data_IF_572122452835
#
_entry.id   IF_572122452835
#
_cell.length_a   1.000
_cell.length_b   1.000
_cell.length_c   1.000
_cell.angle_alpha   90.00
_cell.angle_beta   90.00
_cell.angle_gamma   90.00
#
_symmetry.space_group_name_H-M   'P 1'
#
loop_
_entity.id
_entity.type
_entity.pdbx_description
1 polymer ?
#
# COMPACT_ATOMS: atom_id res chain seq x y z
N UNK A 1 -18.23 10.53 -12.41
CA UNK A 1 -17.63 9.69 -11.53
C UNK A 1 -16.76 8.98 -11.11
N UNK A 2 -15.60 8.87 -10.82
CA UNK A 2 -14.79 8.01 -10.94
C UNK A 2 -15.24 7.03 -9.70
N UNK A 3 -14.98 5.57 -9.58
CA UNK A 3 -15.42 4.71 -8.73
C UNK A 3 -14.84 3.78 -8.70
N UNK A 4 -14.29 2.66 -7.50
CA UNK A 4 -13.57 1.78 -7.40
C UNK A 4 -14.59 0.33 -8.37
N UNK A 5 -13.70 -0.36 -9.26
CA UNK A 5 -14.10 -1.23 -10.19
C UNK A 5 -14.19 -2.65 -9.88
N UNK A 6 -14.04 -2.68 -8.25
CA UNK A 6 -13.88 -3.97 -7.99
C UNK A 6 -15.52 -4.63 -7.28
N UNK A 7 -15.57 -6.04 -8.22
CA UNK A 7 -16.47 -6.47 -7.52
C UNK A 7 -16.55 -6.57 -5.98
N UNK A 8 -18.22 -7.12 -5.66
CA UNK A 8 -18.10 -7.52 -4.29
C UNK A 8 -16.48 -8.86 -3.97
N UNK A 9 -16.70 -9.87 -4.73
CA UNK A 9 -16.05 -10.60 -4.95
C UNK A 9 -14.43 -10.08 -4.79
N UNK A 10 -14.08 -9.20 -5.37
CA UNK A 10 -12.79 -8.74 -5.40
C UNK A 10 -12.60 -7.90 -4.12
N UNK A 11 -13.47 -7.66 -3.74
CA UNK A 11 -13.27 -6.58 -2.87
C UNK A 11 -12.97 -7.07 -1.11
N UNK A 12 -13.61 -8.33 -0.92
CA UNK A 12 -13.56 -9.42 0.14
C UNK A 12 -12.23 -10.15 -0.22
N UNK A 13 -11.24 -10.30 -1.34
CA UNK A 13 -10.70 -10.63 -1.43
C UNK A 13 -9.02 -9.79 -1.15
N UNK A 14 -9.25 -8.14 -1.55
CA UNK A 14 -8.26 -7.45 -1.58
C UNK A 14 -8.43 -7.09 0.54
N UNK A 15 -9.70 -7.26 1.32
CA UNK A 15 -9.79 -6.77 2.52
C UNK A 15 -9.48 -8.42 3.13
N UNK A 16 -9.52 -9.25 3.05
CA UNK A 16 -8.50 -10.36 3.43
C UNK A 16 -6.68 -10.08 3.50
N UNK A 17 -5.97 -10.72 5.07
CA UNK A 17 -5.00 -10.08 5.05
C UNK A 17 -3.70 -10.62 4.28
N UNK A 18 -3.43 -10.06 3.14
CA UNK A 18 -2.31 -10.85 2.70
C UNK A 18 -0.90 -10.03 2.28
N UNK A 19 0.07 -9.78 1.58
CA UNK A 19 0.91 -9.29 1.56
C UNK A 19 0.81 -8.11 0.01
N UNK A 20 1.49 -7.25 -0.57
CA UNK A 20 1.32 -6.30 -1.90
C UNK A 20 2.39 -6.67 -2.35
N UNK A 21 2.52 -6.56 -3.70
CA UNK A 21 3.90 -6.27 -3.98
C UNK A 21 3.39 -4.49 -5.21
N UNK A 22 4.27 -3.81 -4.64
CA UNK A 22 4.13 -2.55 -5.12
C UNK A 22 5.48 -2.18 -6.19
N UNK A 23 4.88 -2.19 -7.06
CA UNK A 23 5.81 -1.55 -8.18
C UNK A 23 6.00 0.09 -8.19
N UNK A 24 7.07 0.34 -8.80
CA UNK A 24 7.37 1.37 -8.99
C UNK A 24 8.57 2.08 -9.77
N UNK A 25 8.90 3.09 -10.86
CA UNK A 25 9.69 3.46 -12.11
C UNK A 25 11.02 3.80 -11.50
N UNK A 26 11.95 2.97 -11.29
CA UNK A 26 13.42 3.41 -11.02
C UNK A 26 13.26 4.69 -12.27
N UNK A 27 14.74 5.66 -11.91
CA UNK A 27 15.33 6.13 -12.45
C UNK A 27 15.77 5.79 -14.65
N UNK A 28 15.96 4.72 -14.38
CA UNK A 28 16.48 4.09 -15.90
C UNK A 28 15.26 3.48 -16.40
N UNK A 29 13.65 3.74 -15.81
CA UNK A 29 12.83 3.05 -16.45
C UNK A 29 12.31 1.70 -16.07
N UNK A 30 13.87 0.89 -15.43
CA UNK A 30 13.21 -0.56 -15.34
C UNK A 30 12.51 -0.36 -13.82
N UNK A 31 11.36 -1.48 -13.77
CA UNK A 31 10.94 -1.61 -12.45
C UNK A 31 11.76 -1.58 -11.27
N UNK A 32 11.10 -1.18 -10.18
CA UNK A 32 10.89 -1.57 -9.19
C UNK A 32 9.97 -2.40 -8.53
N UNK A 33 10.42 -3.51 -7.56
CA UNK A 33 9.23 -4.10 -6.75
C UNK A 33 9.73 -4.52 -5.49
N UNK A 34 8.58 -4.03 -4.63
CA UNK A 34 8.64 -4.82 -3.15
C UNK A 34 7.52 -5.11 -2.45
N UNK A 35 8.02 -5.97 -1.46
CA UNK A 35 6.45 -6.53 -0.70
C UNK A 35 6.31 -5.75 0.41
N UNK A 36 4.92 -5.24 0.40
CA UNK A 36 4.71 -4.11 1.38
C UNK A 36 3.02 -4.79 2.25
N UNK A 37 2.62 -3.87 3.34
CA UNK A 37 1.48 -4.38 4.12
C UNK A 37 0.61 -3.21 3.41
N UNK A 38 -0.16 -3.38 3.08
CA UNK A 38 -1.42 -2.61 2.61
C UNK A 38 -2.93 -2.80 3.68
N UNK A 39 -3.83 -1.58 3.12
CA UNK A 39 -4.89 -1.63 3.58
C UNK A 39 -5.76 -1.01 2.43
N UNK A 40 -7.28 -1.08 2.61
CA UNK A 40 -7.97 -1.20 1.58
C UNK A 40 -9.03 0.23 2.85
N UNK A 41 -9.06 1.12 1.78
CA UNK A 41 -9.79 2.36 3.14
C UNK A 41 -10.61 3.09 2.09
N UNK A 42 -11.88 2.85 1.65
CA UNK A 42 -12.89 3.42 0.98
C UNK A 42 -12.96 2.75 -0.54
N UNK A 43 -12.15 4.02 -1.56
CA UNK A 43 -11.89 3.06 -2.61
C UNK A 43 -10.59 3.22 -2.89
N UNK A 44 -9.49 3.25 -2.02
CA UNK A 44 -8.17 3.24 -1.58
C UNK A 44 -7.45 2.03 -1.18
N UNK A 45 -6.54 1.55 -2.14
CA UNK A 45 -5.48 1.18 -1.42
C UNK A 45 -4.28 1.65 -0.44
N UNK A 46 -4.31 1.78 0.36
CA UNK A 46 -3.00 2.30 1.25
C UNK A 46 -1.89 1.47 1.58
N UNK A 47 -0.42 2.10 1.59
CA UNK A 47 0.45 1.50 1.91
C UNK A 47 1.43 2.63 2.65
N UNK A 48 2.46 1.91 3.50
CA UNK A 48 3.33 3.34 3.51
C UNK A 48 4.31 3.12 4.25
N UNK A 49 5.40 3.52 4.51
CA UNK A 49 6.59 3.88 3.85
C UNK A 49 7.73 4.45 4.89
N UNK A 50 8.90 4.32 5.14
CA UNK A 50 9.46 5.18 5.81
C UNK A 50 10.52 5.89 4.73
N UNK A 51 10.91 6.89 4.95
CA UNK A 51 11.12 8.07 4.13
C UNK A 51 13.15 7.95 3.64
N UNK A 52 12.97 7.93 2.40
CA UNK A 52 14.66 7.33 2.18
C UNK A 52 14.75 6.08 1.09
N UNK A 53 14.06 5.52 1.25
CA UNK A 53 13.94 4.37 0.72
C UNK A 53 13.75 4.28 -1.14
N UNK A 54 14.17 3.62 -1.99
CA UNK A 54 14.33 3.20 -3.17
C UNK A 54 12.79 4.00 -3.91
N UNK A 55 11.68 3.05 -3.51
CA UNK A 55 10.32 2.92 -4.04
C UNK A 55 9.83 4.72 -3.31
N UNK A 56 10.08 5.17 -2.57
CA UNK A 56 9.75 6.59 -1.80
C UNK A 56 10.28 8.01 -2.84
N UNK A 57 11.95 7.64 -3.45
CA UNK A 57 12.44 8.45 -4.13
C UNK A 57 12.01 8.30 -5.47
N UNK A 58 11.51 7.17 -6.21
CA UNK A 58 10.78 6.38 -7.51
C UNK A 58 9.54 7.36 -7.07
N UNK A 59 9.00 7.01 -6.54
CA UNK A 59 7.43 7.15 -6.22
C UNK A 59 7.38 9.49 -6.33
N UNK A 60 8.37 9.70 -5.52
CA UNK A 60 8.60 11.26 -5.55
C UNK A 60 8.65 12.07 -7.39
N UNK A 61 9.51 10.97 -7.71
CA UNK A 61 9.54 11.63 -8.89
C UNK A 61 8.57 11.35 -10.70
N UNK A 62 8.32 10.50 -9.67
CA UNK A 62 7.20 9.77 -10.78
C UNK A 62 5.64 8.34 -9.79
N UNK A 63 4.83 9.20 -9.90
CA UNK A 63 3.69 8.57 -8.80
C UNK A 63 3.35 7.64 -9.58
N UNK A 64 3.79 7.13 -10.61
CA UNK A 64 2.50 5.99 -11.16
C UNK A 64 3.17 4.69 -10.64
N UNK A 65 2.17 3.95 -9.89
CA UNK A 65 2.26 3.14 -9.04
C UNK A 65 0.99 1.45 -9.40
N UNK A 66 1.66 0.31 -9.59
CA UNK A 66 0.89 -0.59 -9.61
C UNK A 66 1.39 -1.18 -8.08
N UNK A 67 -0.11 -2.14 -7.63
CA UNK A 67 -0.37 -2.55 -6.41
C UNK A 67 -0.84 -4.16 -6.88
N UNK A 68 -0.28 -5.43 -6.91
CA UNK A 68 -0.57 -6.40 -6.80
C UNK A 68 -0.70 -7.34 -5.72
N UNK A 69 -2.17 -8.16 -5.27
CA UNK A 69 -1.96 -8.87 -4.71
C UNK A 69 -2.50 -10.38 -4.50
N UNK A 70 -1.83 -11.10 -4.64
CA UNK A 70 -2.34 -12.32 -5.45
C UNK A 70 -2.69 -13.88 -4.33
N UNK A 71 -2.70 -14.96 -4.70
CA UNK A 71 -3.07 -16.04 -3.56
C UNK A 71 -2.33 -17.36 -4.54
N UNK A 72 -1.60 -16.98 -5.24
CA UNK A 72 -1.46 -17.77 -5.88
C UNK A 72 -2.08 -18.82 -7.33
N UNK A 73 -3.52 -18.20 -7.15
CA UNK A 73 -4.29 -18.91 -8.12
C UNK A 73 -5.04 -17.22 -8.45
N UNK A 74 -6.06 -16.77 -7.89
CA UNK A 74 -6.07 -15.32 -7.70
C UNK A 74 -5.58 -14.14 -7.81
N UNK A 75 -5.28 -13.47 -8.93
CA UNK A 75 -4.86 -11.69 -8.20
C UNK A 75 -5.16 -10.99 -8.70
N UNK A 76 -5.29 -9.60 -8.12
CA UNK A 76 -5.44 -8.48 -8.16
C UNK A 76 -4.35 -6.95 -8.59
N UNK A 77 -4.55 -6.69 -9.56
CA UNK A 77 -3.84 -5.37 -9.99
C UNK A 77 -4.50 -4.25 -10.32
N UNK A 78 -3.87 -2.98 -9.36
CA UNK A 78 -4.40 -2.05 -9.13
C UNK A 78 -3.61 -1.00 -10.19
N UNK A 79 -3.31 -0.19 -10.85
CA UNK A 79 -2.51 0.82 -11.46
C UNK A 79 -2.73 1.92 -11.16
N UNK A 80 -2.22 2.77 -11.25
CA UNK A 80 -2.69 4.37 -10.93
C UNK A 80 -1.31 5.65 -10.61
N UNK A 81 -2.17 6.58 -10.26
CA UNK A 81 -1.20 7.21 -9.82
C UNK A 81 -1.33 7.54 -8.20
N UNK A 82 -0.28 7.56 -7.49
CA UNK A 82 -0.09 7.33 -5.65
C UNK A 82 -0.26 9.61 -5.27
N UNK A 83 -1.38 8.86 -4.48
CA UNK A 83 -1.32 10.93 -4.15
C UNK A 83 -0.86 10.25 -2.41
N UNK A 84 0.68 11.22 -2.57
CA UNK A 84 1.78 11.27 -1.49
C UNK A 84 1.48 11.98 -0.16
N UNK A 85 1.68 11.19 1.09
CA UNK A 85 1.11 12.37 1.96
C UNK A 85 1.82 12.47 3.34
N UNK A 86 2.80 13.61 3.21
CA UNK A 86 3.96 13.75 4.04
C UNK A 86 3.90 14.05 5.30
N UNK A 87 1.95 14.63 5.76
CA UNK A 87 1.70 14.68 6.88
C UNK A 87 1.79 14.00 8.20
N UNK A 88 2.78 14.08 9.35
CA UNK A 88 3.21 13.23 10.07
C UNK A 88 2.53 12.44 10.82
N UNK A 89 1.20 13.41 11.15
CA UNK A 89 0.36 12.85 12.34
C UNK A 89 -0.81 11.77 11.13
N UNK A 90 -0.90 12.17 9.86
CA UNK A 90 -1.54 11.26 8.98
C UNK A 90 -0.92 9.71 8.79
N UNK A 91 0.26 9.88 8.48
CA UNK A 91 1.47 8.90 8.02
C UNK A 91 1.89 7.79 9.18
N UNK A 92 2.02 8.42 10.12
CA UNK A 92 2.27 7.63 11.51
C UNK A 92 0.82 7.14 12.05
N UNK A 93 -0.17 7.61 11.87
CA UNK A 93 -1.78 6.78 12.22
C UNK A 93 -1.74 5.52 11.04
N UNK A 94 -0.98 6.20 10.18
CA UNK A 94 -2.05 4.83 8.99
C UNK A 94 -0.80 3.74 8.89
N UNK A 95 0.72 4.00 9.49
CA UNK A 95 1.51 3.05 9.74
C UNK A 95 0.89 1.80 10.98
N UNK A 96 0.37 2.91 12.02
CA UNK A 96 -0.21 2.11 13.18
C UNK A 96 -1.58 1.11 12.48
N UNK A 97 -2.30 1.73 12.09
CA UNK A 97 -3.34 0.77 11.40
C UNK A 97 -3.19 -0.26 10.47
N UNK A 98 -1.86 -0.26 9.60
CA UNK A 98 -1.40 -1.45 8.80
C UNK A 98 -0.73 -2.04 9.93
N UNK A 99 -0.34 -1.85 11.06
CA UNK A 99 0.72 -2.98 11.83
C UNK A 99 -0.70 -3.48 12.94
N UNK A 100 -1.70 -2.68 12.84
CA UNK A 100 -2.79 -3.31 14.12
C UNK A 100 -3.17 -4.38 13.03
N UNK A 101 -3.39 -4.64 11.97
CA UNK A 101 -4.15 -5.76 10.86
C UNK A 101 -3.09 -6.53 10.36
N UNK A 102 -1.48 -6.54 10.55
CA UNK A 102 -0.98 -7.43 10.28
C UNK A 102 -0.05 -8.39 11.74
N UNK A 103 -0.20 -7.45 12.91
CA UNK A 103 0.21 -8.12 14.03
C UNK A 103 -0.96 -8.34 14.53
N UNK A 104 -1.15 -9.72 15.46
CA UNK A 104 -2.12 -9.83 16.17
C UNK A 104 -2.42 -9.85 17.18
N UNK A 105 -1.23 -9.37 18.16
CA UNK A 105 -1.23 -8.93 19.48
C UNK A 105 -1.02 -7.28 19.32
N UNK A 106 -1.54 -6.51 20.40
CA UNK A 106 -1.94 -5.12 20.35
C UNK A 106 -0.35 -5.36 21.12
N UNK A 107 0.22 -5.57 21.80
CA UNK A 107 1.14 -5.32 22.25
C UNK A 107 2.25 -5.08 21.70
N UNK A 108 2.82 -5.64 20.32
CA UNK A 108 3.30 -5.95 19.52
C UNK A 108 3.46 -4.45 18.16
N UNK A 109 2.47 -4.22 18.31
CA UNK A 109 1.60 -2.86 17.43
C UNK A 109 2.57 -1.84 18.42
N UNK A 110 2.11 -1.68 19.68
CA UNK A 110 2.49 -0.44 20.81
C UNK A 110 4.25 -0.44 20.34
N UNK A 111 4.82 -1.93 20.82
CA UNK A 111 6.39 -1.72 20.62
C UNK A 111 6.77 -1.18 19.43
N UNK A 112 6.14 -1.66 18.49
CA UNK A 112 6.91 -1.61 16.73
C UNK A 112 6.79 0.05 16.94
N UNK A 113 5.60 0.72 17.53
CA UNK A 113 5.11 2.06 16.98
C UNK A 113 6.09 2.49 17.94
N UNK A 114 6.29 2.52 19.38
CA UNK A 114 7.24 3.19 19.85
C UNK A 114 8.98 3.09 19.93
N UNK A 115 9.11 1.54 19.31
CA UNK A 115 11.03 1.53 19.23
C UNK A 115 11.21 2.26 17.67
N UNK A 116 10.54 1.36 16.41
CA UNK A 116 10.64 2.24 15.35
C UNK A 116 9.86 3.05 14.74
N UNK A 117 8.53 2.81 14.96
CA UNK A 117 7.66 3.83 13.57
C UNK A 117 7.54 5.02 13.63
N UNK A 118 7.36 5.46 15.32
CA UNK A 118 7.53 6.79 15.65
C UNK A 118 8.71 7.44 15.39
N UNK A 119 9.74 7.06 15.53
CA UNK A 119 11.04 7.35 15.20
C UNK A 119 11.79 8.00 13.72
N UNK A 120 10.35 7.34 12.88
CA UNK A 120 10.99 7.87 11.46
C UNK A 120 9.97 8.53 10.76
N UNK A 121 10.29 9.57 9.67
CA UNK A 121 9.76 10.09 8.81
C UNK A 121 8.89 9.09 7.64
N UNK A 122 7.66 8.96 7.70
CA UNK A 122 6.64 7.74 7.55
C UNK A 122 5.82 8.61 6.00
N UNK A 123 5.91 7.89 5.11
CA UNK A 123 4.76 8.37 4.08
C UNK A 123 3.63 7.32 3.53
N UNK A 124 3.02 8.50 3.58
CA UNK A 124 1.41 7.62 3.17
C UNK A 124 1.37 7.66 1.58
N UNK A 125 1.34 6.27 0.94
CA UNK A 125 0.64 6.32 -0.69
C UNK A 125 -0.98 5.80 -0.52
N UNK A 126 -1.59 6.22 -1.25
CA UNK A 126 -2.72 6.29 -1.36
C UNK A 126 -2.91 6.02 -3.01
N UNK A 127 -3.74 4.83 -3.47
CA UNK A 127 -3.45 4.67 -4.83
C UNK A 127 -5.12 4.33 -4.89
N UNK A 128 -6.00 5.60 -5.70
CA UNK A 128 -7.38 4.96 -6.04
C UNK A 128 -7.31 3.63 -6.68
N UNK A 129 -8.66 3.28 -6.53
CA UNK A 129 -9.08 2.07 -7.19
C UNK A 129 -9.40 2.14 -8.50
N UNK A 130 -9.30 2.42 -9.18
CA UNK A 130 -9.82 3.17 -10.48
C UNK A 130 -9.55 1.93 -11.58
N UNK A 131 -8.29 1.46 -12.18
CA UNK A 131 -7.75 0.52 -13.27
C UNK A 131 -7.60 -0.26 -12.54
N UNK A 132 -8.44 -1.81 -12.83
CA UNK A 132 -8.25 -2.93 -12.20
C UNK A 132 -7.85 -4.28 -13.27
N UNK A 133 -6.75 -4.94 -13.20
CA UNK A 133 -6.80 -6.03 -13.63
C UNK A 133 -6.68 -7.15 -12.88
N UNK A 134 -7.37 -8.19 -12.92
CA UNK A 134 -7.58 -9.59 -12.27
C UNK A 134 -7.65 -10.95 -13.18
N UNK A 135 -7.26 -11.76 -12.61
CA UNK A 135 -7.97 -13.18 -12.95
C UNK A 135 -8.43 -14.20 -11.46
N UNK A 136 -9.03 -15.14 -11.89
CA UNK A 136 -9.83 -16.00 -10.68
C UNK A 136 -10.75 -15.55 -10.09
N UNK A 137 -11.83 -14.22 -10.88
CA UNK A 137 -12.86 -13.86 -10.18
C UNK A 137 -14.17 -13.96 -11.11
#
# INVERSE_FOLDING_TARGET
>A
MPRSELTPAQRAFLEEKRFAVVGSKNPDGSPHLAVMWYLIDGDDIVVNSAQGRMKDRNLAADPRMSVLVEDGYRWIRVDGRAAIEHDQKVAHADIRRLAARYYEDERKVEESVKNNFSKQHRITYRLPIRRVASEGF
#
